data_IF_547970143252
#
_entry.id   IF_547970143252
#
_cell.length_a   1.000
_cell.length_b   1.000
_cell.length_c   1.000
_cell.angle_alpha   90.00
_cell.angle_beta   90.00
_cell.angle_gamma   90.00
#
_symmetry.space_group_name_H-M   'P 1'
#
loop_
_entity.id
_entity.type
_entity.pdbx_description
1 polymer ?
#
# COMPACT_ATOMS: atom_id res chain seq x y z
N UNK A 1 3.84 20.38 3.29
CA UNK A 1 3.58 19.98 2.25
C UNK A 1 3.92 21.03 0.64
N UNK A 2 5.08 21.05 0.25
CA UNK A 2 5.06 21.41 -1.04
C UNK A 2 4.73 20.61 -2.24
N UNK A 3 4.35 21.62 -3.26
CA UNK A 3 3.35 21.32 -4.55
C UNK A 3 4.14 21.61 -5.64
N UNK A 4 4.38 21.03 -6.43
CA UNK A 4 4.81 21.23 -8.18
C UNK A 4 3.44 21.16 -9.07
N UNK A 5 3.89 22.21 -10.09
CA UNK A 5 2.47 22.26 -10.71
C UNK A 5 3.25 21.36 -12.11
N UNK A 6 2.40 21.00 -13.07
CA UNK A 6 2.79 20.24 -14.24
C UNK A 6 1.39 20.64 -15.22
N UNK A 7 2.01 20.46 -16.77
CA UNK A 7 1.01 20.61 -17.38
C UNK A 7 0.39 19.26 -17.76
N UNK A 8 -0.87 18.89 -18.65
CA UNK A 8 -0.95 17.63 -19.07
C UNK A 8 0.52 16.79 -20.14
N UNK A 9 0.89 17.64 -20.90
CA UNK A 9 2.21 16.77 -21.51
C UNK A 9 3.34 16.28 -20.66
N UNK A 10 3.51 17.46 -19.46
CA UNK A 10 4.83 17.24 -19.05
C UNK A 10 4.46 15.90 -17.76
N UNK A 11 3.31 15.73 -17.18
CA UNK A 11 2.57 14.72 -17.04
C UNK A 11 2.76 13.60 -17.49
N UNK A 12 2.45 13.34 -18.81
CA UNK A 12 2.50 12.37 -19.85
C UNK A 12 4.04 12.07 -20.05
N UNK A 13 4.78 12.92 -20.28
CA UNK A 13 6.58 12.62 -20.20
C UNK A 13 6.91 11.80 -19.27
N UNK A 14 6.25 12.50 -17.78
CA UNK A 14 6.67 11.52 -16.20
C UNK A 14 6.27 10.59 -16.33
N UNK A 15 4.99 9.87 -16.65
CA UNK A 15 4.48 8.51 -16.69
C UNK A 15 4.63 7.60 -17.91
N UNK A 16 5.33 8.32 -18.20
CA UNK A 16 5.71 7.48 -19.83
C UNK A 16 7.39 7.23 -19.60
N UNK A 17 8.35 7.80 -18.16
CA UNK A 17 9.70 7.88 -18.45
C UNK A 17 10.05 7.75 -16.97
N UNK A 18 9.14 7.34 -16.16
CA UNK A 18 9.22 6.62 -14.80
C UNK A 18 8.12 5.43 -14.28
N UNK A 19 8.57 4.67 -14.00
CA UNK A 19 6.98 3.87 -13.28
C UNK A 19 6.55 4.37 -12.47
N UNK A 20 5.32 4.43 -12.14
CA UNK A 20 4.06 4.74 -11.01
C UNK A 20 4.56 4.17 -9.61
N UNK A 21 5.40 3.33 -9.26
CA UNK A 21 6.07 2.94 -8.18
C UNK A 21 7.02 3.71 -7.38
N UNK A 22 7.60 4.24 -8.84
CA UNK A 22 8.60 5.19 -8.20
C UNK A 22 8.23 6.82 -7.93
N UNK A 23 6.61 7.08 -9.13
CA UNK A 23 6.21 8.19 -8.73
C UNK A 23 5.77 8.49 -7.66
N UNK A 24 5.29 6.96 -6.88
CA UNK A 24 4.40 7.15 -5.60
C UNK A 24 5.55 7.45 -4.58
N UNK A 25 6.99 7.33 -4.96
CA UNK A 25 7.65 7.79 -3.83
C UNK A 25 8.44 9.06 -3.47
N UNK A 26 8.05 9.66 -5.19
CA UNK A 26 8.29 11.00 -4.84
C UNK A 26 7.21 12.14 -4.95
N UNK A 27 6.04 11.71 -5.20
CA UNK A 27 4.58 12.36 -4.90
C UNK A 27 3.65 11.66 -3.90
N UNK A 28 3.08 12.39 -2.90
CA UNK A 28 2.27 11.86 -1.84
C UNK A 28 1.02 11.58 -2.71
N UNK A 29 0.95 10.88 -3.52
CA UNK A 29 0.00 9.94 -4.17
C UNK A 29 -0.13 8.83 -4.45
N UNK A 30 -1.43 7.56 -3.73
CA UNK A 30 -1.03 6.66 -4.06
C UNK A 30 -1.29 6.46 -5.83
N UNK A 31 -1.01 4.93 -5.76
CA UNK A 31 -0.64 4.38 -7.45
C UNK A 31 -2.53 4.65 -7.95
N UNK A 32 -3.24 4.43 -7.49
CA UNK A 32 -4.72 4.78 -7.59
C UNK A 32 -5.01 5.69 -7.63
N UNK A 33 -4.72 7.17 -6.82
CA UNK A 33 -5.05 8.24 -7.11
C UNK A 33 -3.95 8.96 -8.59
N UNK A 34 -2.58 8.17 -9.15
CA UNK A 34 -1.61 8.63 -10.02
C UNK A 34 -2.98 8.27 -11.24
N UNK A 35 -3.12 7.04 -11.34
CA UNK A 35 -4.58 6.77 -12.22
C UNK A 35 -5.52 7.33 -12.54
N UNK A 36 -6.50 7.74 -11.37
CA UNK A 36 -7.30 8.44 -11.40
C UNK A 36 -7.21 9.63 -12.07
N UNK A 37 -6.11 10.06 -11.64
CA UNK A 37 -5.51 12.10 -12.11
C UNK A 37 -5.46 11.50 -13.63
N UNK A 38 -4.41 11.05 -14.05
CA UNK A 38 -3.91 10.58 -15.43
C UNK A 38 -5.28 10.16 -16.02
N UNK A 39 -6.46 9.54 -16.00
CA UNK A 39 -8.22 9.43 -16.27
C UNK A 39 -8.90 10.86 -16.93
N UNK A 40 -8.44 11.46 -15.44
CA UNK A 40 -8.72 12.93 -15.23
C UNK A 40 -8.32 13.77 -16.16
N UNK A 41 -7.44 13.77 -16.33
CA UNK A 41 -6.87 14.64 -17.81
C UNK A 41 -6.51 14.01 -19.01
N UNK A 42 -7.43 12.38 -19.19
CA UNK A 42 -7.36 12.27 -20.62
C UNK A 42 -5.53 11.67 -21.14
N UNK A 43 -4.88 11.42 -19.96
CA UNK A 43 -3.60 10.83 -20.07
C UNK A 43 -3.52 9.44 -20.53
N UNK A 44 -3.03 8.82 -21.65
CA UNK A 44 -2.58 7.78 -21.61
C UNK A 44 -2.12 6.99 -21.06
N UNK A 45 -1.69 6.12 -20.11
CA UNK A 45 -1.11 5.18 -19.20
C UNK A 45 -0.37 4.18 -19.93
N UNK A 46 1.18 3.66 -19.32
CA UNK A 46 1.80 2.47 -20.28
C UNK A 46 1.27 1.74 -19.83
N UNK A 47 0.87 0.45 -20.23
CA UNK A 47 0.24 -0.75 -19.97
C UNK A 47 1.75 -1.24 -18.67
N UNK A 48 0.58 -2.33 -18.05
CA UNK A 48 1.52 -2.94 -16.91
C UNK A 48 2.84 -4.07 -17.72
N UNK A 49 2.96 -3.96 -19.01
CA UNK A 49 4.07 -4.59 -19.64
C UNK A 49 4.95 -3.77 -20.09
N UNK A 50 4.57 -2.67 -20.05
CA UNK A 50 5.53 -1.64 -20.61
C UNK A 50 7.05 -1.58 -20.23
N UNK A 51 6.89 -1.80 -18.84
CA UNK A 51 8.24 -1.55 -18.45
C UNK A 51 9.21 -2.52 -18.54
N UNK A 52 8.70 -3.63 -18.60
CA UNK A 52 9.68 -4.99 -18.52
C UNK A 52 9.75 -5.18 -20.54
N UNK A 53 8.51 -5.03 -20.91
CA UNK A 53 8.81 -4.90 -22.89
C UNK A 53 10.18 -3.94 -23.15
N UNK A 54 10.40 -2.82 -22.16
CA UNK A 54 11.39 -1.54 -22.40
C UNK A 54 12.48 -2.36 -21.74
N UNK A 55 12.89 -3.01 -20.52
CA UNK A 55 13.98 -3.76 -20.05
C UNK A 55 14.86 -4.77 -21.20
N UNK A 56 13.35 -5.40 -22.06
CA UNK A 56 14.39 -6.30 -22.72
C UNK A 56 14.28 -5.95 -24.15
N UNK A 57 14.07 -4.97 -24.76
CA UNK A 57 14.11 -4.27 -25.91
C UNK A 57 13.31 -4.68 -26.47
N UNK A 58 12.16 -5.25 -26.54
CA UNK A 58 11.15 -5.23 -27.47
C UNK A 58 10.37 -3.74 -28.38
N UNK A 59 9.60 -4.47 -28.69
CA UNK A 59 8.63 -3.58 -29.68
C UNK A 59 7.53 -3.17 -28.77
N UNK A 60 7.51 -1.54 -28.47
CA UNK A 60 6.20 -0.92 -28.15
C UNK A 60 5.45 0.00 -28.72
N UNK A 61 4.34 0.00 -28.25
CA UNK A 61 3.67 1.27 -29.05
C UNK A 61 3.11 2.07 -27.90
N UNK A 62 3.77 3.58 -28.21
CA UNK A 62 3.73 4.49 -27.09
C UNK A 62 2.33 5.04 -27.79
N UNK A 63 1.17 5.24 -27.41
CA UNK A 63 0.36 6.06 -28.03
C UNK A 63 0.56 7.26 -27.96
N UNK A 64 0.04 7.89 -29.06
CA UNK A 64 0.79 9.28 -29.41
C UNK A 64 -0.63 10.27 -28.22
N UNK A 65 0.38 11.54 -27.53
CA UNK A 65 -0.35 12.51 -27.09
C UNK A 65 -1.59 12.99 -27.67
N UNK A 66 -2.75 13.09 -27.06
CA UNK A 66 -3.66 14.16 -27.62
C UNK A 66 -3.60 15.42 -27.33
N UNK A 67 -3.33 16.12 -27.86
CA UNK A 67 -3.13 17.76 -27.87
C UNK A 67 -4.65 18.54 -27.27
N UNK A 68 -5.99 17.98 -27.58
CA UNK A 68 -6.91 18.60 -27.16
C UNK A 68 -7.20 18.12 -26.35
N UNK A 69 -7.81 19.09 -25.18
CA UNK A 69 -8.54 18.70 -23.98
C UNK A 69 -9.49 19.87 -23.61
N UNK A 70 -10.83 19.65 -23.07
CA UNK A 70 -11.89 20.97 -22.90
C UNK A 70 -11.45 21.36 -21.70
N UNK A 71 -10.81 20.77 -20.57
CA UNK A 71 -10.09 21.42 -19.23
C UNK A 71 -8.83 22.26 -19.00
N UNK A 72 -9.16 22.19 -17.84
CA UNK A 72 -7.86 23.44 -17.45
C UNK A 72 -6.50 22.29 -17.61
N UNK A 73 -5.37 23.09 -18.39
CA UNK A 73 -3.95 22.55 -18.73
C UNK A 73 -2.91 22.59 -17.39
N UNK A 74 -3.59 22.67 -16.28
CA UNK A 74 -2.92 22.34 -14.70
C UNK A 74 -3.11 21.41 -13.74
N UNK A 75 -2.14 20.89 -13.35
CA UNK A 75 -1.70 19.37 -12.91
C UNK A 75 -1.25 20.18 -11.59
N UNK A 76 -1.38 19.64 -10.05
CA UNK A 76 -0.68 19.91 -9.11
C UNK A 76 -0.63 18.70 -8.35
N UNK A 77 0.75 17.89 -8.37
CA UNK A 77 1.21 17.01 -7.46
C UNK A 77 1.60 17.55 -6.13
N UNK A 78 1.42 16.86 -4.93
CA UNK A 78 2.11 17.42 -3.74
C UNK A 78 3.35 16.44 -3.66
N UNK A 79 4.62 16.96 -3.27
CA UNK A 79 5.84 16.06 -3.33
C UNK A 79 5.91 15.69 -1.58
N UNK A 80 6.40 14.23 -1.97
CA UNK A 80 6.32 13.45 -0.42
C UNK A 80 7.57 13.67 0.11
N UNK A 81 7.31 13.95 1.56
CA UNK A 81 8.38 14.82 2.70
C UNK A 81 9.02 13.45 2.85
N UNK A 82 10.13 13.22 2.78
CA UNK A 82 10.71 12.29 3.79
C UNK A 82 10.32 11.63 5.35
N UNK A 83 9.74 10.45 5.15
CA UNK A 83 9.53 9.77 6.31
C UNK A 83 8.18 9.88 6.52
N UNK A 84 7.03 10.66 5.17
CA UNK A 84 5.57 10.60 5.53
C UNK A 84 5.37 9.40 4.06
N UNK A 85 4.41 8.62 4.94
CA UNK A 85 4.10 7.63 3.98
C UNK A 85 2.19 7.95 3.61
N UNK A 86 1.48 8.67 4.41
CA UNK A 86 0.80 9.24 3.86
C UNK A 86 0.39 10.06 2.85
N UNK A 87 -0.44 9.30 1.96
CA UNK A 87 -0.79 10.01 0.83
C UNK A 87 -1.96 10.99 0.56
N UNK A 88 -1.85 11.81 0.21
CA UNK A 88 -3.00 13.02 0.18
C UNK A 88 -4.28 12.44 -0.77
N UNK A 89 -3.95 12.10 -1.57
CA UNK A 89 -5.42 11.99 -2.94
C UNK A 89 -6.58 10.91 -2.04
N UNK A 90 -7.36 11.36 -2.59
CA UNK A 90 -8.50 10.50 -2.29
C UNK A 90 -9.39 9.01 -2.76
N UNK A 91 -7.92 8.23 -2.90
CA UNK A 91 -8.42 6.87 -3.34
C UNK A 91 -9.35 6.13 -1.98
N UNK A 92 -9.97 5.16 -2.17
CA UNK A 92 -10.06 4.77 -1.13
C UNK A 92 -9.42 4.48 -0.01
N UNK A 93 -8.45 3.70 -0.41
CA UNK A 93 -6.87 3.20 0.51
C UNK A 93 -6.62 4.49 1.61
N UNK A 94 -6.51 5.58 0.51
CA UNK A 94 -6.10 6.71 1.06
C UNK A 94 -6.71 7.46 2.33
N UNK A 95 -8.25 7.40 2.18
CA UNK A 95 -9.20 7.91 3.00
C UNK A 95 -9.34 7.32 3.99
N UNK A 96 -9.07 5.81 4.00
CA UNK A 96 -9.19 4.83 4.96
C UNK A 96 -8.05 4.59 6.09
N UNK A 97 -6.88 5.11 5.62
CA UNK A 97 -5.50 5.48 6.14
C UNK A 97 -5.45 6.56 6.65
N UNK A 98 -6.02 7.66 6.20
CA UNK A 98 -6.60 8.66 7.25
C UNK A 98 -7.19 8.97 8.42
N UNK A 99 -8.41 8.03 8.11
CA UNK A 99 -9.81 7.80 9.37
C UNK A 99 -8.88 7.25 10.55
N UNK A 100 -8.48 5.77 10.22
CA UNK A 100 -7.39 5.30 10.74
C UNK A 100 -6.22 6.21 11.30
N UNK A 101 -5.70 6.79 11.21
CA UNK A 101 -4.59 7.96 11.58
C UNK A 101 -5.61 8.98 12.67
N UNK A 102 -6.32 9.08 12.17
CA UNK A 102 -7.33 10.38 12.88
C UNK A 102 -8.04 10.17 14.32
N UNK A 103 -8.18 8.43 14.76
CA UNK A 103 -8.94 7.78 15.85
C UNK A 103 -8.12 7.51 16.50
N UNK A 104 -7.92 8.14 17.75
CA UNK A 104 -7.24 8.03 18.79
C UNK A 104 -7.51 7.04 19.40
N UNK A 105 -8.16 6.13 19.44
CA UNK A 105 -8.52 4.51 19.81
C UNK A 105 -7.83 3.70 19.27
N UNK A 106 -7.33 3.74 17.32
CA UNK A 106 -6.87 2.58 16.32
C UNK A 106 -5.26 2.90 17.27
N UNK A 107 -4.85 0.67 17.79
CA UNK A 107 -3.77 0.43 18.23
C UNK A 107 -2.57 0.74 17.41
N UNK A 108 -2.12 1.81 16.88
CA UNK A 108 -0.85 2.22 16.11
C UNK A 108 0.22 1.72 16.51
N UNK A 109 0.36 1.76 17.70
CA UNK A 109 1.45 1.15 18.03
C UNK A 109 1.51 -0.29 18.31
N UNK A 110 2.72 -1.49 18.40
CA UNK A 110 2.28 -2.56 18.38
C UNK A 110 2.97 -2.55 20.07
N UNK A 111 2.26 -3.26 21.36
CA UNK A 111 3.25 -3.45 22.24
C UNK A 111 4.13 -4.09 22.39
N UNK A 112 5.15 -3.70 23.82
CA UNK A 112 6.31 -4.83 23.62
C UNK A 112 5.93 -6.06 24.15
N UNK A 113 5.08 -5.80 25.02
CA UNK A 113 4.46 -7.40 25.31
C UNK A 113 2.80 -7.69 25.50
N UNK A 114 3.01 -9.35 25.46
CA UNK A 114 1.42 -9.52 24.67
C UNK A 114 0.32 -9.68 25.70
N UNK A 115 -0.20 -8.57 26.10
CA UNK A 115 -1.18 -8.74 27.15
C UNK A 115 -2.71 -8.33 27.04
N UNK A 116 -3.89 -9.63 27.33
CA UNK A 116 -5.24 -9.68 26.63
C UNK A 116 -5.25 -9.65 25.35
N UNK A 117 -4.59 -10.76 25.00
CA UNK A 117 -4.68 -10.65 23.32
C UNK A 117 -6.03 -11.65 22.83
N UNK A 118 -6.47 -10.87 21.79
CA UNK A 118 -7.48 -11.39 20.84
C UNK A 118 -7.57 -12.92 21.00
N UNK A 119 -9.41 -13.58 20.90
CA UNK A 119 -9.33 -15.04 20.64
C UNK A 119 -8.65 -15.88 20.15
N UNK A 120 -8.53 -15.13 18.56
CA UNK A 120 -7.74 -15.42 17.55
C UNK A 120 -6.57 -16.08 17.51
N UNK A 121 -5.40 -14.65 18.47
CA UNK A 121 -4.11 -14.89 18.92
C UNK A 121 -3.90 -15.97 20.36
N UNK A 122 -4.96 -16.12 21.07
CA UNK A 122 -4.80 -17.04 22.02
C UNK A 122 -4.82 -18.46 21.75
N UNK A 123 -5.93 -18.53 20.52
CA UNK A 123 -5.77 -19.96 19.91
C UNK A 123 -4.58 -20.07 18.67
N UNK A 124 -4.04 -19.12 18.09
CA UNK A 124 -2.95 -19.00 17.04
C UNK A 124 -1.49 -19.53 18.00
N UNK A 125 -1.56 -18.84 19.69
CA UNK A 125 -0.22 -19.18 20.39
C UNK A 125 -0.04 -20.63 20.64
N UNK A 126 -1.32 -21.13 21.13
CA UNK A 126 -1.60 -22.53 22.13
C UNK A 126 -1.78 -23.33 20.69
N UNK A 127 -2.57 -23.37 19.83
CA UNK A 127 -2.07 -24.68 18.27
C UNK A 127 -0.37 -24.84 18.27
N UNK A 128 0.27 -23.46 18.09
CA UNK A 128 1.94 -23.49 18.17
C UNK A 128 2.74 -24.04 18.80
N UNK A 129 1.90 -23.75 20.68
CA UNK A 129 3.00 -24.42 21.32
C UNK A 129 2.85 -26.12 21.29
N UNK A 130 1.42 -26.16 20.69
CA UNK A 130 1.06 -28.10 20.75
C UNK A 130 2.03 -28.72 19.59
N UNK A 131 2.18 -27.57 18.71
CA UNK A 131 2.67 -28.46 17.54
C UNK A 131 4.40 -28.24 17.31
N UNK A 132 4.99 -27.29 18.21
CA UNK A 132 6.23 -28.03 19.09
C UNK A 132 6.63 -29.35 19.82
N UNK A 133 5.37 -29.71 20.42
CA UNK A 133 5.85 -31.05 20.79
C UNK A 133 5.26 -32.31 19.72
N UNK A 134 4.03 -31.83 18.72
CA UNK A 134 3.63 -32.93 18.19
C UNK A 134 3.31 -32.34 17.07
N UNK A 135 4.17 -32.77 16.17
CA UNK A 135 4.15 -31.80 14.49
C UNK A 135 2.92 -32.40 14.01
N UNK A 136 2.26 -33.49 14.26
CA UNK A 136 0.85 -33.68 13.88
C UNK A 136 0.03 -32.95 14.45
N UNK A 137 -0.29 -32.60 15.54
CA UNK A 137 -1.39 -31.54 16.04
C UNK A 137 -2.16 -31.14 15.22
N UNK A 138 -3.54 -31.20 15.20
CA UNK A 138 -4.50 -30.14 14.33
C UNK A 138 -5.85 -30.45 15.28
N UNK A 139 -6.77 -29.27 15.54
CA UNK A 139 -7.66 -29.05 16.26
C UNK A 139 -8.41 -28.25 15.15
N UNK A 140 -9.50 -28.91 14.62
CA UNK A 140 -10.21 -28.57 13.03
C UNK A 140 -11.58 -27.63 14.19
N UNK A 141 -11.21 -27.68 15.42
CA UNK A 141 -12.59 -26.37 16.16
C UNK A 141 -11.84 -25.17 16.33
N UNK A 142 -10.69 -24.79 16.19
CA UNK A 142 -10.46 -23.80 16.83
C UNK A 142 -9.95 -22.66 15.26
N UNK A 143 -10.16 -21.23 15.47
CA UNK A 143 -9.84 -20.75 14.43
C UNK A 143 -8.50 -20.05 14.63
N UNK A 144 -8.03 -20.02 13.93
CA UNK A 144 -6.30 -19.67 14.30
C UNK A 144 -5.35 -18.89 12.79
N UNK A 145 -4.65 -17.90 13.34
CA UNK A 145 -3.92 -16.96 12.22
C UNK A 145 -2.65 -17.79 11.96
N UNK A 146 -2.29 -17.77 10.66
CA UNK A 146 -1.37 -18.29 9.42
C UNK A 146 -0.21 -17.23 10.03
N UNK A 147 0.79 -17.82 10.89
CA UNK A 147 1.86 -17.04 10.64
C UNK A 147 2.88 -18.03 10.52
N UNK A 148 3.72 -17.18 9.59
CA UNK A 148 4.74 -17.75 9.17
C UNK A 148 6.53 -17.52 9.65
N UNK A 149 7.29 -17.32 10.56
CA UNK A 149 8.43 -16.40 10.39
C UNK A 149 9.53 -17.46 11.55
N UNK A 150 10.21 -17.27 11.39
CA UNK A 150 11.54 -17.63 12.05
C UNK A 150 11.12 -17.54 13.71
N UNK A 151 11.71 -18.68 14.63
CA UNK A 151 11.02 -19.08 15.88
C UNK A 151 11.17 -17.68 16.64
N UNK A 152 12.63 -17.60 16.75
CA UNK A 152 13.20 -15.91 17.09
C UNK A 152 11.90 -14.81 17.57
N UNK A 153 11.31 -14.89 16.43
CA UNK A 153 10.77 -13.47 15.56
C UNK A 153 8.96 -14.07 15.94
N UNK A 154 8.66 -15.59 16.03
CA UNK A 154 7.13 -15.70 16.77
C UNK A 154 6.53 -14.53 17.16
N UNK A 155 7.49 -14.02 18.85
CA UNK A 155 6.87 -13.75 19.95
C UNK A 155 6.35 -11.96 19.21
N UNK A 156 7.07 -11.52 18.44
CA UNK A 156 6.98 -10.18 17.73
C UNK A 156 6.24 -10.14 16.54
N UNK A 157 5.60 -11.40 16.15
CA UNK A 157 4.24 -11.59 15.39
C UNK A 157 3.18 -11.94 15.68
N UNK A 158 3.00 -12.44 16.60
CA UNK A 158 1.98 -12.60 17.54
C UNK A 158 1.78 -11.13 18.02
N UNK A 159 2.48 -10.63 18.34
CA UNK A 159 2.16 -9.22 18.85
C UNK A 159 1.62 -7.94 18.08
N UNK A 160 2.03 -8.07 16.93
CA UNK A 160 1.85 -7.58 15.25
C UNK A 160 0.14 -7.77 15.10
N UNK A 161 -0.05 -9.37 14.61
CA UNK A 161 -1.17 -9.79 14.29
C UNK A 161 -3.00 -9.53 15.22
N UNK A 162 -1.75 -9.24 16.88
CA UNK A 162 -3.12 -8.99 17.85
C UNK A 162 -3.29 -7.85 17.84
N UNK A 163 -2.37 -6.54 17.49
CA UNK A 163 -2.52 -5.07 17.55
C UNK A 163 -3.42 -4.93 16.46
N UNK A 164 -2.85 -5.78 14.95
CA UNK A 164 -3.93 -5.74 13.39
C UNK A 164 -5.27 -6.19 13.65
N UNK A 165 -5.18 -7.49 14.26
CA UNK A 165 -6.84 -8.10 14.53
C UNK A 165 -7.82 -6.77 15.59
N UNK A 166 -7.20 -6.09 16.82
CA UNK A 166 -7.83 -5.43 17.15
C UNK A 166 -8.13 -4.24 16.98
N UNK A 167 -7.74 -4.03 15.46
CA UNK A 167 -7.67 -2.30 15.01
C UNK A 167 -8.49 -3.19 13.94
N UNK A 168 -9.29 -4.44 13.21
CA UNK A 168 -10.16 -4.38 12.30
C UNK A 168 -11.60 -4.93 13.06
N UNK A 169 -11.33 -4.60 14.60
CA UNK A 169 -12.65 -4.86 15.18
C UNK A 169 -13.63 -3.73 15.84
#
# INVERSE_FOLDING_TARGET
METKEFTRKELYDLVWSTSLSKLTLQYAFSNEGLKKLCKQFEIPMPDNGYWMKLKFNKEIEKPKFNPLFDGEDKIILTIREDGNLVNIDQSPLTIRTKEILSDAKSPLIVPEKLSNPDILIQNTKTFHDKRKNDHYYRDEKIDTVSIYVVPDNYSRALRIMDTFIKLLR
#
